data_IF_200397044404
#
_entry.id   IF_200397044404
#
_cell.length_a   1.000
_cell.length_b   1.000
_cell.length_c   1.000
_cell.angle_alpha   90.00
_cell.angle_beta   90.00
_cell.angle_gamma   90.00
#
_symmetry.space_group_name_H-M   'P 1'
#
loop_
_entity.id
_entity.type
_entity.pdbx_description
1 polymer ?
#
# COMPACT_ATOMS: atom_id res chain seq x y z
N UNK A 1 -13.63 -29.88 -11.27
CA UNK A 1 -12.93 -29.10 -10.65
C UNK A 1 -11.22 -29.07 -11.12
N UNK A 2 -10.96 -27.67 -11.37
CA UNK A 2 -9.84 -27.42 -12.32
C UNK A 2 -9.32 -26.05 -11.63
N UNK A 3 -8.83 -26.15 -10.79
CA UNK A 3 -8.45 -24.45 -10.27
C UNK A 3 -7.75 -23.91 -11.55
N UNK A 4 -8.05 -23.04 -12.09
CA UNK A 4 -6.73 -21.56 -12.85
C UNK A 4 -5.98 -21.33 -11.66
N UNK A 5 -4.52 -21.93 -11.44
CA UNK A 5 -4.04 -20.88 -11.13
C UNK A 5 -3.75 -19.56 -11.47
N UNK A 6 -3.84 -18.47 -11.63
CA UNK A 6 -3.72 -17.04 -11.76
C UNK A 6 -2.23 -16.83 -11.73
N UNK A 7 -1.64 -17.69 -12.75
CA UNK A 7 0.12 -16.97 -13.02
C UNK A 7 0.06 -15.54 -13.45
N UNK A 8 0.85 -14.75 -12.69
CA UNK A 8 1.17 -13.30 -12.86
C UNK A 8 1.51 -13.14 -14.16
N UNK A 9 1.03 -12.78 -15.12
CA UNK A 9 1.14 -11.74 -16.24
C UNK A 9 2.72 -11.31 -16.57
N UNK A 10 3.50 -12.12 -17.01
CA UNK A 10 4.71 -11.35 -17.13
C UNK A 10 5.04 -10.49 -18.00
N UNK A 11 4.43 -8.73 -17.82
CA UNK A 11 4.30 -7.98 -19.32
C UNK A 11 6.24 -8.55 -19.97
N UNK A 12 6.11 -9.17 -20.78
CA UNK A 12 7.22 -9.73 -21.96
C UNK A 12 8.07 -8.46 -22.51
N UNK A 13 8.14 -7.72 -21.88
CA UNK A 13 8.99 -6.88 -23.03
C UNK A 13 9.95 -5.59 -21.33
N UNK A 14 10.03 -5.94 -20.16
CA UNK A 14 11.42 -5.71 -18.89
C UNK A 14 11.74 -6.60 -18.57
N UNK A 15 11.84 -7.41 -19.33
CA UNK A 15 12.74 -9.02 -18.88
C UNK A 15 15.02 -8.40 -19.25
N UNK A 16 15.28 -7.79 -18.24
CA UNK A 16 16.34 -8.12 -19.05
C UNK A 16 17.53 -8.89 -18.21
N UNK A 17 18.83 -9.30 -18.63
CA UNK A 17 19.82 -10.75 -18.34
C UNK A 17 20.69 -9.35 -17.45
N UNK A 18 21.26 -9.96 -16.51
CA UNK A 18 22.51 -9.26 -16.24
C UNK A 18 23.99 -9.65 -16.40
N UNK A 19 25.06 -9.38 -16.18
CA UNK A 19 26.35 -9.95 -16.49
C UNK A 19 26.56 -11.24 -16.32
N UNK A 20 26.23 -11.62 -15.04
CA UNK A 20 26.47 -13.19 -14.82
C UNK A 20 25.25 -13.89 -15.47
N UNK A 21 24.39 -13.25 -16.50
CA UNK A 21 22.94 -14.62 -17.03
C UNK A 21 22.75 -14.37 -16.19
N UNK A 22 22.00 -13.53 -15.22
CA UNK A 22 20.73 -13.98 -14.55
C UNK A 22 19.85 -13.26 -14.98
N UNK A 23 18.25 -13.75 -15.16
CA UNK A 23 17.09 -12.68 -15.70
C UNK A 23 16.09 -11.83 -14.50
N UNK A 24 15.99 -10.60 -14.91
CA UNK A 24 15.88 -9.87 -13.83
C UNK A 24 14.75 -9.05 -14.26
N UNK A 25 13.40 -8.18 -14.09
CA UNK A 25 13.11 -7.39 -14.30
C UNK A 25 13.46 -6.03 -13.27
N UNK A 26 13.42 -4.95 -14.61
CA UNK A 26 13.66 -3.58 -13.46
C UNK A 26 12.56 -2.71 -12.67
N UNK A 27 12.73 -2.15 -11.47
CA UNK A 27 11.72 -2.22 -10.54
C UNK A 27 10.82 -2.82 -10.20
N UNK A 28 11.12 -4.36 -9.88
CA UNK A 28 10.96 -5.70 -9.25
C UNK A 28 11.41 -6.14 -8.14
N UNK A 29 10.79 -6.59 -7.33
CA UNK A 29 11.59 -7.36 -6.31
C UNK A 29 12.07 -8.98 -6.71
N UNK A 30 13.06 -9.35 -6.64
CA UNK A 30 13.44 -10.52 -7.03
C UNK A 30 12.65 -11.52 -6.42
N UNK A 31 11.87 -12.45 -6.91
CA UNK A 31 11.10 -13.38 -7.10
C UNK A 31 11.79 -14.48 -5.95
N UNK A 32 10.60 -14.42 -4.51
CA UNK A 32 10.60 -14.74 -3.35
C UNK A 32 11.24 -15.98 -3.10
N UNK A 33 11.37 -17.49 -4.21
CA UNK A 33 12.01 -18.67 -4.00
C UNK A 33 13.53 -18.11 -3.93
N UNK A 34 14.13 -17.26 -4.95
CA UNK A 34 15.33 -16.88 -5.28
C UNK A 34 15.70 -15.88 -3.74
N UNK A 35 14.92 -15.66 -3.51
CA UNK A 35 15.41 -14.56 -1.86
C UNK A 35 15.47 -15.95 -0.37
N UNK A 36 14.68 -16.39 -0.95
CA UNK A 36 14.77 -17.73 -0.02
C UNK A 36 15.91 -18.65 -0.58
N UNK A 37 16.50 -19.05 -0.98
CA UNK A 37 17.50 -19.72 -1.71
C UNK A 37 18.96 -18.90 -1.19
N UNK A 38 19.10 -17.99 -1.18
CA UNK A 38 20.22 -16.41 -0.88
C UNK A 38 20.55 -16.83 0.23
N UNK A 39 19.29 -16.76 1.37
CA UNK A 39 19.46 -17.18 2.86
C UNK A 39 19.81 -18.43 3.24
N UNK A 40 19.12 -19.29 2.66
CA UNK A 40 19.84 -20.61 2.84
C UNK A 40 21.01 -21.08 2.88
N UNK A 41 21.59 -20.60 1.68
CA UNK A 41 23.01 -20.39 1.21
C UNK A 41 23.85 -20.13 2.44
N UNK A 42 23.87 -18.58 2.64
CA UNK A 42 24.13 -18.25 3.28
C UNK A 42 24.40 -18.98 5.21
N UNK A 43 23.29 -19.32 5.26
CA UNK A 43 23.00 -19.78 6.84
C UNK A 43 23.62 -21.75 6.62
N UNK A 44 24.25 -22.24 5.08
CA UNK A 44 24.88 -23.24 5.21
C UNK A 44 26.35 -22.99 5.08
N UNK A 45 26.79 -21.45 5.13
CA UNK A 45 28.30 -21.12 5.48
C UNK A 45 28.83 -20.85 3.43
N UNK A 46 28.02 -20.82 3.04
CA UNK A 46 28.37 -20.34 1.39
C UNK A 46 28.91 -18.59 1.17
N UNK A 47 29.66 -18.35 0.71
CA UNK A 47 30.14 -17.05 0.62
C UNK A 47 29.72 -16.62 -0.03
N UNK A 48 28.90 -15.48 0.08
CA UNK A 48 28.06 -14.21 -0.48
C UNK A 48 28.51 -14.17 -2.03
N UNK A 49 30.10 -14.00 -2.47
CA UNK A 49 30.14 -14.13 -3.77
C UNK A 49 30.19 -15.34 -4.67
N UNK A 50 30.30 -16.01 -3.94
CA UNK A 50 29.46 -17.58 -4.67
C UNK A 50 28.08 -18.25 -4.70
N UNK A 51 27.39 -17.48 -3.88
CA UNK A 51 25.91 -17.63 -3.93
C UNK A 51 25.52 -16.38 -4.96
N UNK A 52 26.30 -15.66 -5.26
CA UNK A 52 25.74 -14.61 -5.99
C UNK A 52 26.33 -15.30 -7.75
N UNK A 53 27.49 -15.86 -7.81
CA UNK A 53 27.52 -16.83 -9.07
C UNK A 53 26.78 -18.04 -9.42
N UNK A 54 26.36 -19.00 -8.07
CA UNK A 54 25.53 -19.90 -8.16
C UNK A 54 23.83 -19.52 -8.59
N UNK A 55 23.46 -18.18 -8.24
CA UNK A 55 22.20 -17.59 -8.30
C UNK A 55 22.14 -16.93 -9.80
N UNK A 56 23.32 -16.60 -10.09
CA UNK A 56 23.14 -15.80 -11.24
C UNK A 56 22.50 -14.13 -10.90
N UNK A 57 22.83 -13.74 -9.57
CA UNK A 57 22.38 -12.43 -9.00
C UNK A 57 23.19 -12.09 -8.51
N UNK A 58 23.14 -10.36 -8.82
CA UNK A 58 24.37 -9.46 -8.90
C UNK A 58 24.77 -9.17 -7.29
N UNK A 59 26.09 -9.35 -7.01
CA UNK A 59 26.61 -9.23 -5.37
C UNK A 59 25.99 -8.08 -4.79
N UNK A 60 26.08 -7.13 -5.58
CA UNK A 60 25.38 -5.70 -4.26
C UNK A 60 23.08 -6.46 -4.00
N UNK A 61 22.45 -6.99 -4.73
CA UNK A 61 21.46 -7.83 -4.60
C UNK A 61 21.75 -8.86 -3.09
N UNK A 62 22.56 -9.97 -3.49
CA UNK A 62 22.72 -11.03 -2.64
C UNK A 62 23.15 -9.85 -1.37
N UNK A 63 24.24 -8.97 -1.34
CA UNK A 63 24.94 -8.29 -0.27
C UNK A 63 23.17 -7.95 0.63
N UNK A 64 22.32 -7.25 0.17
CA UNK A 64 21.25 -6.27 0.20
C UNK A 64 20.20 -7.10 1.13
N UNK A 65 19.99 -8.30 0.51
CA UNK A 65 18.85 -8.79 1.34
C UNK A 65 19.66 -9.87 1.97
N UNK A 66 20.80 -10.03 2.55
CA UNK A 66 21.56 -10.72 3.52
C UNK A 66 21.76 -10.12 4.89
N UNK A 67 21.82 -8.75 4.56
CA UNK A 67 22.09 -7.43 5.63
C UNK A 67 20.55 -7.23 5.97
N UNK A 68 19.63 -6.67 5.70
CA UNK A 68 18.28 -7.11 5.91
C UNK A 68 17.71 -8.47 6.31
N UNK A 69 18.25 -9.11 6.07
CA UNK A 69 17.55 -10.88 6.33
C UNK A 69 18.62 -10.61 7.93
N UNK A 70 19.75 -10.21 8.55
CA UNK A 70 20.09 -10.61 9.63
C UNK A 70 19.86 -8.99 10.60
N UNK A 71 19.35 -8.20 10.00
CA UNK A 71 18.43 -7.02 10.79
C UNK A 71 16.98 -7.59 11.40
N UNK A 72 16.09 -7.82 10.55
CA UNK A 72 14.91 -8.16 10.63
C UNK A 72 14.44 -9.30 10.78
N UNK A 73 15.13 -10.34 10.14
CA UNK A 73 14.65 -11.93 9.76
C UNK A 73 13.57 -11.99 8.67
N UNK A 74 13.58 -10.91 7.97
CA UNK A 74 12.38 -11.13 6.92
C UNK A 74 13.15 -11.13 5.37
N UNK A 75 12.54 -12.24 4.92
CA UNK A 75 12.97 -12.09 3.42
C UNK A 75 12.03 -11.78 2.76
N UNK A 76 10.98 -11.09 3.00
CA UNK A 76 9.75 -10.53 1.95
C UNK A 76 10.20 -9.10 1.63
N UNK A 77 10.64 -8.52 0.31
CA UNK A 77 10.80 -7.49 -0.27
C UNK A 77 10.10 -6.28 0.75
N UNK A 78 10.96 -4.68 0.93
CA UNK A 78 10.29 -3.23 1.77
C UNK A 78 9.15 -3.03 0.55
N UNK A 79 8.04 -2.64 1.33
CA UNK A 79 7.25 -2.03 1.27
C UNK A 79 7.13 -0.93 -0.21
N UNK A 80 7.69 -1.16 -1.61
CA UNK A 80 7.64 -0.55 -2.72
C UNK A 80 6.59 0.38 -2.90
N UNK A 81 6.31 1.54 -2.89
CA UNK A 81 5.18 2.89 -2.82
C UNK A 81 4.14 2.64 -1.97
N UNK A 82 4.59 2.31 -0.42
CA UNK A 82 3.75 3.55 0.21
C UNK A 82 4.21 4.85 0.90
N UNK A 83 4.36 5.98 -0.22
CA UNK A 83 4.20 6.99 0.15
C UNK A 83 3.17 7.09 1.13
N UNK A 84 3.22 7.06 2.25
CA UNK A 84 2.10 7.38 3.63
C UNK A 84 2.10 8.92 2.60
N UNK A 85 0.40 8.70 2.48
CA UNK A 85 -0.12 9.88 1.83
C UNK A 85 -0.08 10.77 3.29
N UNK A 86 0.82 11.59 3.47
CA UNK A 86 1.13 12.64 4.46
C UNK A 86 -0.70 12.89 5.43
N UNK A 87 -0.81 12.07 6.42
CA UNK A 87 -2.00 12.12 6.65
C UNK A 87 -2.01 13.99 7.30
N UNK A 88 -2.80 14.32 6.13
CA UNK A 88 -2.59 15.66 6.96
C UNK A 88 -3.94 16.44 7.77
N UNK A 89 -4.56 15.29 7.38
CA UNK A 89 -5.66 15.30 8.84
C UNK A 89 -4.74 14.76 10.21
N UNK A 90 -5.05 16.08 11.14
CA UNK A 90 -4.45 15.31 12.31
C UNK A 90 -5.42 14.43 12.83
N UNK A 91 -4.85 13.13 13.72
CA UNK A 91 -6.37 12.36 14.26
C UNK A 91 -7.46 12.71 15.36
N UNK A 92 -7.63 14.11 15.56
CA UNK A 92 -8.70 14.93 16.26
C UNK A 92 -9.85 15.10 15.33
N UNK A 93 -9.37 15.68 13.93
CA UNK A 93 -10.23 16.32 12.32
C UNK A 93 -11.16 14.89 12.30
N UNK A 94 -10.09 14.01 12.17
CA UNK A 94 -10.49 12.47 11.69
C UNK A 94 -11.10 11.96 12.43
N UNK A 95 -11.26 11.81 14.07
CA UNK A 95 -12.68 11.94 15.22
C UNK A 95 -13.66 12.36 14.37
N UNK A 96 -13.42 13.86 14.75
CA UNK A 96 -14.56 14.64 14.36
C UNK A 96 -15.32 14.68 13.38
N UNK A 97 -14.99 14.25 12.20
CA UNK A 97 -15.60 13.89 10.87
C UNK A 97 -16.37 12.28 11.12
N UNK A 98 -15.45 11.72 11.57
CA UNK A 98 -16.51 10.03 11.92
C UNK A 98 -17.73 10.31 12.86
N UNK A 99 -17.62 10.77 14.02
CA UNK A 99 -19.02 11.75 14.72
C UNK A 99 -19.97 12.10 14.65
N UNK A 100 -19.43 13.25 13.38
CA UNK A 100 -20.27 13.70 12.47
C UNK A 100 -21.73 13.37 11.55
N UNK A 101 -20.91 11.94 11.04
CA UNK A 101 -21.26 11.08 10.33
C UNK A 101 -21.94 10.02 10.87
N UNK A 102 -21.49 10.09 12.28
CA UNK A 102 -22.17 8.97 12.92
C UNK A 102 -23.43 9.71 14.09
N UNK A 103 -23.43 10.36 14.23
CA UNK A 103 -24.42 11.53 14.58
C UNK A 103 -25.68 11.59 13.84
N UNK A 104 -25.13 12.07 12.20
CA UNK A 104 -26.19 11.96 11.65
C UNK A 104 -25.66 12.01 10.07
N UNK A 105 -26.08 10.36 9.77
CA UNK A 105 -25.55 9.63 8.33
C UNK A 105 -25.94 10.22 7.52
N UNK A 106 -27.30 11.58 7.07
CA UNK A 106 -27.71 11.72 6.10
C UNK A 106 -26.48 13.23 5.91
N UNK A 107 -25.79 13.71 6.56
CA UNK A 107 -24.57 14.81 6.16
C UNK A 107 -24.02 14.80 5.61
N UNK A 108 -23.66 15.65 4.48
CA UNK A 108 -22.80 15.43 3.49
C UNK A 108 -21.24 15.98 3.86
N UNK A 109 -20.51 15.71 3.38
CA UNK A 109 -19.08 15.68 3.26
C UNK A 109 -18.63 17.40 3.13
N UNK A 110 -19.70 18.21 2.54
CA UNK A 110 -19.18 19.56 2.62
C UNK A 110 -19.90 20.32 3.79
N UNK A 111 -21.48 19.53 4.21
CA UNK A 111 -21.80 20.18 5.72
C UNK A 111 -20.76 19.69 6.85
N UNK A 112 -20.23 18.60 6.67
CA UNK A 112 -19.26 17.91 8.18
C UNK A 112 -17.83 19.09 7.81
N UNK A 113 -17.48 19.75 7.27
CA UNK A 113 -16.58 20.82 6.89
C UNK A 113 -16.88 22.08 7.50
N UNK A 114 -18.36 22.36 7.12
CA UNK A 114 -18.49 23.76 7.56
C UNK A 114 -18.90 23.85 9.09
N UNK A 115 -19.28 22.68 9.78
CA UNK A 115 -19.25 21.94 11.14
C UNK A 115 -17.88 22.24 11.88
N UNK A 116 -17.21 21.19 10.91
CA UNK A 116 -15.47 22.09 11.42
C UNK A 116 -15.23 23.32 11.60
N UNK A 117 -15.17 24.41 10.53
CA UNK A 117 -14.68 25.26 10.49
C UNK A 117 -15.71 26.22 11.33
N UNK A 118 -16.80 25.98 12.06
CA UNK A 118 -17.54 26.83 12.73
C UNK A 118 -17.10 25.93 14.02
N UNK A 119 -16.89 24.96 14.49
CA UNK A 119 -16.27 24.95 15.89
C UNK A 119 -14.45 24.92 15.54
N UNK A 120 -14.16 26.60 16.70
CA UNK A 120 -13.06 27.08 17.17
C UNK A 120 -11.68 26.05 16.98
N UNK A 121 -12.30 24.84 16.95
CA UNK A 121 -10.99 24.03 17.60
C UNK A 121 -9.83 23.51 16.73
N UNK A 122 -10.42 23.82 15.51
CA UNK A 122 -9.78 23.66 13.99
C UNK A 122 -9.21 24.92 13.86
N UNK A 123 -8.04 25.15 13.31
CA UNK A 123 -7.45 26.02 12.61
C UNK A 123 -7.39 25.84 10.95
N UNK A 124 -7.99 27.21 10.18
CA UNK A 124 -8.48 27.02 8.84
C UNK A 124 -7.51 26.08 8.16
N UNK A 125 -5.93 26.06 8.02
CA UNK A 125 -4.97 25.39 7.59
C UNK A 125 -5.21 24.03 7.74
N UNK A 126 -5.65 23.33 9.09
CA UNK A 126 -6.14 22.20 9.21
C UNK A 126 -7.32 20.93 9.00
N UNK A 127 -8.19 21.89 8.12
CA UNK A 127 -9.58 21.88 7.71
C UNK A 127 -9.33 20.89 6.27
N UNK A 128 -9.51 19.80 6.62
CA UNK A 128 -9.28 18.80 5.15
C UNK A 128 -10.38 19.01 4.15
N UNK A 129 -10.17 19.09 2.52
CA UNK A 129 -10.90 19.07 1.50
C UNK A 129 -11.88 18.61 1.66
N UNK A 130 -13.10 18.51 0.86
CA UNK A 130 -14.33 17.73 0.92
C UNK A 130 -14.15 16.26 0.76
N UNK A 131 -12.92 16.73 -0.56
CA UNK A 131 -12.57 15.32 -1.45
C UNK A 131 -11.86 14.30 -0.10
N UNK A 132 -10.91 15.17 0.46
CA UNK A 132 -10.32 14.28 1.88
C UNK A 132 -11.19 13.79 3.37
N UNK A 133 -12.26 14.51 3.31
CA UNK A 133 -13.57 14.14 4.33
C UNK A 133 -13.83 12.79 3.74
N UNK A 134 -14.41 13.10 2.24
CA UNK A 134 -14.75 11.22 1.89
C UNK A 134 -14.04 10.31 2.03
N UNK A 135 -12.68 10.76 1.12
CA UNK A 135 -11.67 9.61 1.77
C UNK A 135 -11.52 8.72 2.80
N UNK A 136 -11.56 10.29 4.06
CA UNK A 136 -11.65 9.84 5.59
C UNK A 136 -12.62 8.56 5.92
N UNK A 137 -13.80 8.80 5.68
CA UNK A 137 -15.33 8.35 5.40
C UNK A 137 -15.32 7.03 5.34
N UNK A 138 -14.41 6.94 3.80
CA UNK A 138 -14.51 5.58 2.77
C UNK A 138 -14.12 4.82 3.43
N UNK A 139 -12.48 5.14 4.42
CA UNK A 139 -11.42 4.09 4.85
C UNK A 139 -11.62 3.87 6.30
N UNK A 140 -12.54 4.80 6.70
CA UNK A 140 -13.18 4.40 8.08
C UNK A 140 -14.07 3.27 8.62
N UNK A 141 -14.75 2.88 7.22
CA UNK A 141 -16.22 1.61 7.17
C UNK A 141 -15.55 0.65 7.09
N UNK A 142 -14.79 -0.74 6.98
CA UNK A 142 -14.89 -1.34 6.76
C UNK A 142 -16.15 -2.15 6.59
N UNK A 143 -16.20 -2.62 5.08
CA UNK A 143 -17.89 -3.77 4.92
C UNK A 143 -19.03 -3.28 6.04
N UNK A 144 -19.57 -2.57 5.89
CA UNK A 144 -21.12 -2.55 5.52
C UNK A 144 -22.03 -2.05 4.57
N UNK A 145 -22.37 -1.95 3.76
CA UNK A 145 -23.24 -1.81 2.07
C UNK A 145 -24.08 -0.62 2.65
N UNK A 146 -23.30 0.84 2.48
CA UNK A 146 -23.99 1.50 1.36
C UNK A 146 -24.87 1.75 0.54
N UNK A 147 -25.92 1.06 0.49
CA UNK A 147 -26.61 0.87 -1.00
C UNK A 147 -27.64 2.04 -1.10
N UNK A 148 -26.57 2.69 -1.40
CA UNK A 148 -27.33 4.34 -2.51
C UNK A 148 -29.04 3.56 -3.18
N UNK A 149 -29.78 3.89 -2.39
CA UNK A 149 -30.68 3.88 -2.94
C UNK A 149 -31.27 5.53 -3.38
N UNK A 150 -30.88 6.07 -4.19
CA UNK A 150 -31.11 6.99 -5.00
C UNK A 150 -32.45 7.09 -5.18
N UNK A 151 -33.60 6.96 -4.35
CA UNK A 151 -34.86 7.73 -4.44
C UNK A 151 -34.99 9.11 -5.32
N UNK A 152 -35.50 8.85 -6.85
CA UNK A 152 -35.36 10.06 -7.47
C UNK A 152 -37.52 10.74 -6.78
N UNK A 153 -37.26 11.95 -6.43
CA UNK A 153 -38.09 13.45 -6.22
C UNK A 153 -38.84 13.01 -7.10
N UNK A 154 -40.20 12.92 -7.68
CA UNK A 154 -40.34 13.47 -9.19
C UNK A 154 -41.03 14.99 -8.47
N UNK A 155 -40.55 15.83 -10.25
CA UNK A 155 -41.03 17.17 -10.20
C UNK A 155 -41.91 17.38 -10.27
N UNK A 156 -42.79 17.70 -9.46
CA UNK A 156 -44.48 18.28 -9.64
C UNK A 156 -44.09 19.93 -9.45
N UNK A 157 -44.12 20.54 -10.67
CA UNK A 157 -45.32 21.58 -10.74
C UNK A 157 -44.87 22.53 -12.04
#
# INVERSE_FOLDING_TARGET
>A
MKKTMNEPRVILGQAGVNQLGGVFVNGRPLPDCVRRRIVELALMGVRPCDISRQLLVSHGCVSKILTRFYETGSIRPGSIGATKTKQVATPSVVKRILRCKQENPGMFAWEIRERLLSQRNCEPSSIPSVSSVNRILRNSVPSQSWTSKSETLPIHK
#
